data_IF_218914391229
#
_entry.id   IF_218914391229
#
_cell.length_a   1.000
_cell.length_b   1.000
_cell.length_c   1.000
_cell.angle_alpha   90.00
_cell.angle_beta   90.00
_cell.angle_gamma   90.00
#
_symmetry.space_group_name_H-M   'P 1'
#
loop_
_entity.id
_entity.type
_entity.pdbx_description
1 polymer ?
#
# COMPACT_ATOMS: atom_id res chain seq x y z
N UNK A 1 10.19 -20.20 14.37
CA UNK A 1 10.41 -18.93 13.87
C UNK A 1 9.21 -18.62 13.32
N UNK A 2 8.40 -18.01 13.00
CA UNK A 2 7.19 -17.24 12.41
C UNK A 2 7.41 -17.49 10.98
N UNK A 3 6.79 -18.21 10.62
CA UNK A 3 6.61 -18.09 8.88
C UNK A 3 5.41 -17.24 8.36
N UNK A 4 4.82 -16.86 7.18
CA UNK A 4 3.68 -16.37 6.51
C UNK A 4 3.42 -17.76 5.65
N UNK A 5 2.74 -18.36 5.58
CA UNK A 5 2.19 -18.66 4.22
C UNK A 5 0.98 -18.13 3.73
N UNK A 6 1.15 -18.63 2.24
CA UNK A 6 0.11 -18.32 1.35
C UNK A 6 -0.10 -19.72 0.68
N UNK A 7 -1.31 -20.52 0.84
CA UNK A 7 -1.43 -21.81 0.11
C UNK A 7 -3.22 -21.93 -0.23
N UNK A 8 -3.13 -22.44 -1.50
CA UNK A 8 -4.35 -23.08 -1.68
C UNK A 8 -4.49 -24.26 -1.51
N UNK A 9 -6.06 -23.92 -1.21
CA UNK A 9 -7.01 -25.25 -1.06
C UNK A 9 -7.26 -26.36 -2.47
N UNK A 10 -7.60 -27.74 -1.89
CA UNK A 10 -8.09 -28.34 -3.56
C UNK A 10 -9.22 -27.69 -3.95
N UNK A 11 -9.95 -26.95 -2.94
CA UNK A 11 -11.30 -26.06 -3.66
C UNK A 11 -11.08 -24.73 -4.06
N UNK A 12 -9.39 -24.03 -3.96
CA UNK A 12 -9.53 -23.31 -5.18
C UNK A 12 -9.61 -21.61 -3.82
N UNK A 13 -9.69 -22.12 -2.89
CA UNK A 13 -9.56 -21.14 -1.55
C UNK A 13 -8.18 -21.00 -1.14
N UNK A 14 -7.56 -19.44 -1.06
CA UNK A 14 -6.95 -19.04 -0.60
C UNK A 14 -6.88 -18.72 0.68
N UNK A 15 -5.98 -19.83 1.51
CA UNK A 15 -5.54 -19.93 2.85
C UNK A 15 -4.60 -18.77 3.43
N UNK A 16 -4.60 -17.74 4.41
CA UNK A 16 -3.15 -17.39 4.71
C UNK A 16 -2.91 -17.96 5.99
N UNK A 17 -1.73 -17.93 6.59
CA UNK A 17 -1.69 -17.67 8.24
C UNK A 17 -0.06 -17.54 8.59
N UNK A 18 0.12 -17.99 10.01
CA UNK A 18 1.75 -17.92 10.56
C UNK A 18 1.61 -19.31 11.00
N UNK A 19 3.00 -19.90 10.56
CA UNK A 19 3.29 -21.08 11.35
C UNK A 19 4.55 -20.79 11.89
N UNK A 20 5.11 -21.50 13.11
CA UNK A 20 6.00 -21.40 13.76
C UNK A 20 6.75 -22.95 13.15
N UNK A 21 7.70 -22.32 12.34
CA UNK A 21 8.93 -23.23 11.76
C UNK A 21 10.33 -23.09 12.18
N UNK A 22 10.89 -24.29 12.28
CA UNK A 22 12.23 -23.46 12.02
C UNK A 22 13.01 -23.22 10.87
N UNK A 23 12.84 -23.81 10.08
CA UNK A 23 12.94 -23.87 8.57
C UNK A 23 12.22 -23.93 7.26
N UNK A 24 12.09 -22.85 5.89
CA UNK A 24 11.28 -23.08 4.94
C UNK A 24 10.79 -24.50 4.81
N UNK A 25 11.44 -25.12 4.48
CA UNK A 25 11.98 -26.60 4.35
C UNK A 25 10.93 -27.06 4.83
N UNK A 26 10.42 -27.01 6.54
CA UNK A 26 9.97 -27.33 7.31
C UNK A 26 8.29 -27.19 7.39
N UNK A 27 7.99 -26.08 6.75
CA UNK A 27 6.89 -25.28 6.59
C UNK A 27 6.06 -25.64 5.40
N UNK A 28 7.19 -26.01 4.10
CA UNK A 28 6.68 -26.29 2.97
C UNK A 28 5.78 -28.05 3.53
N UNK A 29 6.55 -28.65 3.92
CA UNK A 29 7.01 -30.13 3.78
C UNK A 29 5.19 -30.41 4.81
N UNK A 30 4.95 -29.21 5.48
CA UNK A 30 4.13 -29.40 6.88
C UNK A 30 2.56 -29.48 5.93
N UNK A 31 3.03 -27.72 5.56
CA UNK A 31 1.53 -27.69 4.79
C UNK A 31 1.38 -28.40 3.32
N UNK A 32 2.10 -29.19 2.65
CA UNK A 32 2.18 -30.28 2.07
C UNK A 32 1.52 -31.87 2.51
N UNK A 33 1.63 -31.79 3.34
CA UNK A 33 1.25 -32.85 4.40
C UNK A 33 -0.40 -32.04 4.56
N UNK A 34 -0.77 -31.35 4.93
CA UNK A 34 -2.14 -30.98 5.09
C UNK A 34 -3.06 -30.97 3.75
N UNK A 35 -2.06 -31.36 2.43
CA UNK A 35 -2.92 -31.35 1.35
C UNK A 35 -3.06 -29.99 0.67
N UNK A 36 -2.16 -29.17 0.92
CA UNK A 36 -2.37 -27.78 0.49
C UNK A 36 -1.70 -27.01 -0.30
N UNK A 37 -1.84 -26.65 -1.53
CA UNK A 37 -0.44 -26.52 -2.60
C UNK A 37 -0.30 -24.76 -1.67
N UNK A 38 1.26 -25.02 -1.68
CA UNK A 38 1.96 -24.11 -1.16
C UNK A 38 2.13 -22.94 -2.66
N UNK A 39 1.98 -22.05 -2.49
CA UNK A 39 1.66 -20.87 -3.52
C UNK A 39 2.89 -19.82 -3.11
N UNK A 40 3.19 -19.36 -1.48
CA UNK A 40 4.67 -19.00 -1.05
C UNK A 40 4.47 -19.13 0.17
N UNK A 41 5.70 -19.20 0.97
CA UNK A 41 6.21 -19.31 2.39
C UNK A 41 7.31 -18.23 2.36
N UNK A 42 7.02 -17.18 3.11
CA UNK A 42 8.35 -15.95 3.33
C UNK A 42 8.76 -15.75 4.99
N UNK A 43 9.80 -16.03 5.19
CA UNK A 43 10.59 -15.40 5.95
C UNK A 43 9.67 -14.10 6.64
N UNK A 44 9.22 -14.38 7.85
CA UNK A 44 9.64 -12.61 8.64
C UNK A 44 10.73 -12.15 8.74
N UNK A 45 11.17 -11.65 7.54
CA UNK A 45 11.94 -10.17 8.42
C UNK A 45 11.35 -9.31 8.46
N UNK A 46 12.31 -8.21 9.54
CA UNK A 46 11.34 -7.30 10.24
C UNK A 46 10.87 -5.87 9.04
N UNK A 47 11.98 -6.34 8.39
CA UNK A 47 11.99 -5.33 7.03
C UNK A 47 11.02 -5.81 6.03
N UNK A 48 11.17 -6.57 5.79
CA UNK A 48 10.21 -7.66 4.97
C UNK A 48 8.57 -7.69 5.44
N UNK A 49 8.18 -7.68 6.21
CA UNK A 49 6.84 -7.35 6.65
C UNK A 49 6.20 -5.45 6.39
N UNK A 50 7.04 -4.99 6.78
CA UNK A 50 6.44 -3.53 5.68
C UNK A 50 6.14 -3.15 4.37
N UNK A 51 7.44 -4.05 3.29
CA UNK A 51 7.67 -4.43 2.52
C UNK A 51 5.88 -5.09 1.54
N UNK A 52 5.72 -6.02 2.12
CA UNK A 52 4.43 -6.97 1.74
C UNK A 52 3.31 -6.32 2.49
N UNK A 53 2.56 -5.87 3.52
CA UNK A 53 1.52 -5.06 4.17
C UNK A 53 1.33 -4.12 3.08
N UNK A 54 2.57 -3.32 2.36
CA UNK A 54 2.18 -2.71 1.28
C UNK A 54 2.03 -2.72 0.12
N UNK A 55 2.01 -4.01 -0.55
CA UNK A 55 1.21 -4.80 -1.62
C UNK A 55 0.25 -5.29 -1.34
N UNK A 56 -0.46 -5.47 -0.23
CA UNK A 56 -1.77 -6.03 -0.18
C UNK A 56 -2.91 -4.66 0.10
N UNK A 57 -2.07 -3.07 0.29
CA UNK A 57 -2.78 -2.13 0.48
C UNK A 57 -2.59 -1.50 -0.34
N UNK A 58 -3.19 -1.52 -1.65
CA UNK A 58 -3.25 -0.75 -2.44
C UNK A 58 -4.57 0.60 -1.97
N UNK A 59 -4.14 1.58 -2.66
CA UNK A 59 -5.57 2.74 -2.65
C UNK A 59 -6.33 2.05 -3.51
N UNK A 60 -7.27 2.27 -2.93
CA UNK A 60 -8.98 2.05 -3.39
C UNK A 60 -9.16 3.15 -4.57
N UNK A 61 -9.89 2.45 -5.66
CA UNK A 61 -10.72 3.84 -6.35
C UNK A 61 -11.20 5.30 -5.54
N UNK A 62 -12.32 4.55 -4.63
CA UNK A 62 -12.66 4.96 -3.53
C UNK A 62 -12.22 6.55 -2.56
N UNK A 63 -10.54 5.99 -2.10
CA UNK A 63 -9.99 6.53 -1.72
C UNK A 63 -9.24 7.74 -2.26
N UNK A 64 -9.21 7.68 -3.85
CA UNK A 64 -8.46 8.59 -5.05
C UNK A 64 -9.59 9.66 -5.04
N UNK A 65 -10.64 9.07 -4.98
CA UNK A 65 -11.88 10.02 -5.15
C UNK A 65 -11.92 10.78 -4.16
N UNK A 66 -12.13 10.66 -2.97
CA UNK A 66 -12.32 11.31 -1.83
C UNK A 66 -11.17 12.27 -1.49
N UNK A 67 -9.77 11.61 -1.50
CA UNK A 67 -8.60 12.25 -1.69
C UNK A 67 -8.65 13.89 -2.71
N UNK A 68 -9.16 13.85 -4.10
CA UNK A 68 -9.03 14.71 -4.65
C UNK A 68 -9.90 15.41 -4.18
N UNK A 69 -11.39 15.10 -4.25
CA UNK A 69 -12.28 15.79 -3.59
C UNK A 69 -12.19 16.79 -2.31
N UNK A 70 -11.74 16.24 -1.44
CA UNK A 70 -11.16 16.85 -0.16
C UNK A 70 -10.03 17.78 -0.27
N UNK A 71 -9.43 17.63 -0.91
CA UNK A 71 -8.03 18.55 -1.45
C UNK A 71 -8.37 19.58 -2.49
N UNK A 72 -9.22 19.60 -3.47
CA UNK A 72 -9.93 20.69 -3.84
C UNK A 72 -10.77 21.07 -2.80
N UNK A 73 -12.03 20.79 -2.11
CA UNK A 73 -12.59 21.72 -1.44
C UNK A 73 -11.67 22.88 -0.28
N UNK A 74 -10.51 21.87 0.45
CA UNK A 74 -9.47 22.84 1.27
C UNK A 74 -8.41 23.75 0.60
N UNK A 75 -7.98 23.47 -0.75
CA UNK A 75 -7.72 24.53 -1.70
C UNK A 75 -8.71 25.77 -2.51
N UNK A 76 -9.56 25.06 -2.37
CA UNK A 76 -10.64 26.15 -2.52
C UNK A 76 -11.23 27.76 -0.90
N UNK A 77 -11.18 26.88 0.03
CA UNK A 77 -11.27 27.35 1.06
C UNK A 77 -9.72 28.01 1.17
N UNK A 78 -8.97 28.28 0.40
CA UNK A 78 -8.09 28.83 0.72
C UNK A 78 -6.98 28.31 1.54
N UNK A 79 -6.79 27.36 2.05
CA UNK A 79 -5.55 26.61 2.66
C UNK A 79 -4.49 26.21 1.39
N UNK A 80 -3.36 26.45 2.01
CA UNK A 80 -2.06 26.06 1.64
C UNK A 80 -1.91 24.20 1.21
N UNK A 81 -1.58 23.90 -0.23
CA UNK A 81 -1.28 22.77 -0.58
C UNK A 81 -0.24 22.00 0.77
N UNK A 82 0.01 22.65 0.97
CA UNK A 82 0.82 21.65 2.11
C UNK A 82 0.18 21.43 3.58
N UNK A 83 -0.39 22.24 3.87
CA UNK A 83 -1.19 22.09 4.95
C UNK A 83 -2.73 21.06 4.57
N UNK A 84 -2.79 21.22 3.22
CA UNK A 84 -4.35 20.37 2.66
C UNK A 84 -3.94 18.83 3.07
N UNK A 85 -3.11 19.00 2.88
CA UNK A 85 -1.89 17.21 2.50
C UNK A 85 -1.76 16.43 3.55
N UNK A 86 -1.17 17.69 4.85
CA UNK A 86 -0.89 17.28 6.38
C UNK A 86 -2.09 16.55 6.66
N UNK A 87 -3.75 17.95 6.89
CA UNK A 87 -4.29 17.26 7.21
C UNK A 87 -5.38 15.94 6.64
N UNK A 88 -5.06 15.82 5.06
CA UNK A 88 -5.69 14.83 4.50
C UNK A 88 -4.89 13.69 4.75
N UNK A 89 -3.43 13.23 4.83
CA UNK A 89 -2.94 12.29 5.65
C UNK A 89 -3.16 12.07 6.62
N UNK A 90 -4.04 12.61 7.29
CA UNK A 90 -4.13 12.41 9.42
C UNK A 90 -5.60 11.95 9.30
N UNK A 91 -6.44 12.03 8.42
CA UNK A 91 -7.67 12.70 8.07
C UNK A 91 -8.10 10.96 7.46
N UNK A 92 -7.12 9.91 6.31
CA UNK A 92 -7.48 8.94 5.67
C UNK A 92 -7.58 7.98 6.43
N UNK A 93 -8.46 6.81 6.47
CA UNK A 93 -8.40 5.87 7.14
C UNK A 93 -7.56 4.79 6.83
N UNK A 94 -7.78 4.69 5.16
CA UNK A 94 -6.74 4.04 4.36
C UNK A 94 -5.12 3.99 4.36
N UNK A 95 -4.49 3.62 4.97
CA UNK A 95 -3.49 3.56 5.76
C UNK A 95 -2.29 3.48 4.89
N UNK A 96 -2.20 2.69 3.54
CA UNK A 96 -1.77 2.85 2.58
C UNK A 96 -1.87 3.89 1.50
N UNK A 97 -2.95 4.64 1.46
CA UNK A 97 -3.27 6.24 1.13
C UNK A 97 -2.12 6.91 1.71
N UNK A 98 -2.15 7.32 3.41
CA UNK A 98 -1.64 7.86 4.11
C UNK A 98 -0.35 7.59 3.54
N UNK A 99 0.81 6.80 3.54
CA UNK A 99 1.75 6.40 3.05
C UNK A 99 2.26 7.18 1.67
N UNK A 100 1.22 6.91 0.71
CA UNK A 100 1.40 7.61 -0.21
C UNK A 100 1.50 9.21 -0.10
N UNK A 101 0.64 9.88 0.40
CA UNK A 101 0.20 11.60 0.49
C UNK A 101 1.47 11.54 1.40
N UNK A 102 1.67 11.08 2.79
CA UNK A 102 3.45 11.32 3.43
C UNK A 102 4.72 11.21 2.35
N UNK A 103 4.81 10.33 1.94
CA UNK A 103 5.93 10.49 0.51
C UNK A 103 5.63 12.00 -0.91
N UNK A 104 4.07 11.72 -0.66
CA UNK A 104 4.47 13.28 -1.72
C UNK A 104 4.63 14.42 -0.81
N UNK A 105 4.34 14.68 0.75
CA UNK A 105 4.74 15.56 1.17
C UNK A 105 6.19 16.08 1.47
N UNK A 106 6.73 14.76 1.63
CA UNK A 106 8.29 14.50 1.80
C UNK A 106 8.82 15.19 0.41
N UNK A 107 8.28 15.03 -0.67
CA UNK A 107 8.89 15.43 -2.10
C UNK A 107 8.81 16.71 -2.00
N UNK A 108 6.99 17.15 -1.85
CA UNK A 108 7.21 19.04 -2.08
C UNK A 108 8.32 19.54 -0.84
N UNK A 109 8.33 19.44 0.06
CA UNK A 109 9.28 19.65 1.43
C UNK A 109 10.79 19.65 0.98
N UNK A 110 10.70 18.95 0.42
CA UNK A 110 11.82 18.79 -0.65
C UNK A 110 11.90 19.57 -1.67
N UNK A 111 11.22 20.50 -2.45
CA UNK A 111 11.26 21.55 -3.07
C UNK A 111 10.96 21.02 -4.41
N UNK A 112 10.08 19.59 -4.95
CA UNK A 112 10.00 19.11 -5.93
C UNK A 112 8.30 19.62 -5.98
N UNK A 113 7.71 19.91 -7.62
CA UNK A 113 6.42 19.98 -7.96
C UNK A 113 5.40 18.95 -7.33
N UNK A 114 3.85 19.16 -7.08
CA UNK A 114 3.27 18.22 -7.19
C UNK A 114 3.16 17.47 -7.87
N UNK A 115 2.92 17.55 -9.20
CA UNK A 115 2.99 16.61 -10.17
C UNK A 115 4.20 15.58 -10.32
N UNK A 116 5.82 16.33 -9.89
CA UNK A 116 6.59 15.19 -9.70
C UNK A 116 6.62 14.38 -8.81
N UNK A 117 6.17 14.71 -7.55
CA UNK A 117 5.78 13.83 -6.57
C UNK A 117 4.81 12.68 -7.05
N UNK A 118 3.53 13.18 -7.59
CA UNK A 118 2.40 12.37 -7.90
C UNK A 118 2.47 10.83 -8.82
N UNK A 119 4.23 11.36 -9.86
CA UNK A 119 4.78 10.45 -11.07
C UNK A 119 5.38 9.00 -10.15
N UNK A 120 5.34 9.14 -9.01
CA UNK A 120 6.38 7.91 -8.07
C UNK A 120 5.26 7.17 -7.94
N UNK A 121 3.75 7.07 -7.66
CA UNK A 121 2.85 6.36 -7.59
C UNK A 121 1.72 6.24 -8.85
N UNK A 122 2.06 5.53 -9.54
CA UNK A 122 1.52 5.50 -10.94
C UNK A 122 0.35 4.40 -10.65
N UNK A 123 0.23 3.22 -9.71
CA UNK A 123 -0.96 2.32 -9.42
C UNK A 123 -1.86 3.21 -8.75
N UNK A 124 -1.51 4.45 -8.25
CA UNK A 124 -2.57 5.44 -7.89
C UNK A 124 -3.10 6.82 -8.59
N UNK A 125 -2.26 7.12 -9.18
CA UNK A 125 -2.29 7.98 -10.21
C UNK A 125 -2.10 7.98 -11.63
N UNK A 126 -2.97 7.99 -12.47
CA UNK A 126 -3.10 7.61 -13.58
C UNK A 126 -2.26 8.88 -14.61
N UNK A 127 -1.85 8.45 -15.64
CA UNK A 127 -1.18 9.52 -16.36
C UNK A 127 -1.56 10.68 -16.90
N UNK A 128 -3.13 10.29 -17.02
CA UNK A 128 -3.69 11.25 -17.61
C UNK A 128 -3.83 12.13 -15.95
N UNK A 129 -4.33 11.70 -15.13
CA UNK A 129 -4.80 12.66 -13.88
C UNK A 129 -3.49 13.83 -13.71
N UNK A 130 -2.20 13.04 -13.59
CA UNK A 130 -0.57 14.00 -13.24
C UNK A 130 -0.56 15.10 -14.63
N UNK A 131 -1.71 14.56 -15.78
CA UNK A 131 -1.56 15.47 -17.20
C UNK A 131 -2.35 16.95 -16.43
N UNK A 132 -2.54 16.99 -16.49
CA UNK A 132 -3.93 17.43 -15.45
C UNK A 132 -3.51 18.50 -14.40
N UNK A 133 -2.75 18.05 -13.47
CA UNK A 133 -2.29 18.34 -12.52
C UNK A 133 -0.92 19.60 -13.41
N UNK A 134 -0.41 18.85 -13.93
CA UNK A 134 0.84 19.69 -14.43
C UNK A 134 0.57 20.81 -15.85
N UNK A 135 -0.43 20.40 -16.23
CA UNK A 135 -0.98 21.69 -17.16
C UNK A 135 -1.28 22.87 -16.17
#
# INVERSE_FOLDING_TARGET
MKLRYKVATKEGKIIQGLIDAKEISEAANYLRNKDYMVIKIERKDPDSVLKILSVFNKPKTTDLVLFTRQLSSMLQSGLTLMRALEILRDQIQNQAMAEVISGIITDIEGGKTLSSALIKYPDVFSRIYISLIKA
#
